data_IF_448453318263
#
_entry.id   IF_448453318263
#
_cell.length_a   1.000
_cell.length_b   1.000
_cell.length_c   1.000
_cell.angle_alpha   90.00
_cell.angle_beta   90.00
_cell.angle_gamma   90.00
#
_symmetry.space_group_name_H-M   'P 1'
#
loop_
_entity.id
_entity.type
_entity.pdbx_description
1 polymer ?
#
# COMPACT_ATOMS: atom_id res chain seq x y z
N UNK A 1 70.17 56.48 -45.58
CA UNK A 1 68.99 56.14 -45.30
C UNK A 1 69.05 55.13 -44.09
N UNK A 2 68.09 55.52 -43.49
CA UNK A 2 68.64 54.80 -41.54
C UNK A 2 68.25 53.50 -41.57
N UNK A 3 68.44 52.84 -41.43
CA UNK A 3 67.45 51.13 -41.56
C UNK A 3 66.92 50.72 -40.20
N UNK A 4 67.21 52.10 -38.88
CA UNK A 4 66.88 51.42 -37.27
C UNK A 4 65.16 52.58 -37.48
N UNK A 5 65.11 53.75 -38.82
CA UNK A 5 63.95 54.56 -38.65
C UNK A 5 62.77 53.78 -38.94
N UNK A 6 63.02 53.14 -39.97
CA UNK A 6 62.02 52.47 -40.62
C UNK A 6 61.71 51.24 -39.96
N UNK A 7 62.49 50.70 -38.82
CA UNK A 7 61.84 49.30 -38.11
C UNK A 7 60.66 50.64 -36.86
N UNK A 8 60.90 51.73 -36.09
CA UNK A 8 60.34 52.12 -35.04
C UNK A 8 58.91 52.25 -35.43
N UNK A 9 59.03 52.83 -37.29
CA UNK A 9 57.76 53.50 -37.31
C UNK A 9 56.44 52.39 -37.77
N UNK A 10 57.42 51.32 -38.18
CA UNK A 10 56.26 49.84 -38.52
C UNK A 10 55.97 49.16 -37.42
N UNK A 11 56.48 49.51 -35.96
CA UNK A 11 56.27 48.74 -34.89
C UNK A 11 55.18 49.80 -34.44
N UNK A 12 55.41 51.47 -34.59
CA UNK A 12 54.26 52.31 -33.97
C UNK A 12 52.98 51.84 -34.68
N UNK A 13 53.10 51.81 -36.47
CA UNK A 13 51.81 51.14 -37.19
C UNK A 13 51.18 49.79 -36.70
N UNK A 14 52.29 49.43 -36.41
CA UNK A 14 51.50 47.79 -35.99
C UNK A 14 50.42 48.17 -34.63
N UNK A 15 50.99 49.32 -33.31
CA UNK A 15 50.45 49.18 -32.02
C UNK A 15 49.29 50.29 -32.55
N UNK A 16 49.43 50.93 -33.14
CA UNK A 16 47.82 51.40 -33.98
C UNK A 16 46.85 50.48 -33.66
N UNK A 17 47.18 49.61 -35.11
CA UNK A 17 46.33 48.54 -35.68
C UNK A 17 45.60 47.53 -35.02
N UNK A 18 46.77 46.99 -33.93
CA UNK A 18 46.56 46.41 -32.69
C UNK A 18 45.50 47.51 -32.17
N UNK A 19 45.67 48.30 -31.55
CA UNK A 19 44.88 49.25 -31.07
C UNK A 19 43.79 49.48 -31.36
N UNK A 20 43.36 49.62 -32.84
CA UNK A 20 42.07 49.75 -33.50
C UNK A 20 41.43 48.09 -33.79
N UNK A 21 42.25 47.57 -34.03
CA UNK A 21 41.63 46.18 -33.58
C UNK A 21 41.02 46.15 -32.16
N UNK A 22 41.91 45.90 -31.50
CA UNK A 22 41.03 46.21 -30.06
C UNK A 22 40.12 46.58 -29.97
N UNK A 23 39.76 47.93 -29.95
CA UNK A 23 38.86 49.28 -30.01
C UNK A 23 37.60 48.22 -31.12
N UNK A 24 37.72 47.76 -32.30
CA UNK A 24 36.80 47.31 -32.74
C UNK A 24 36.47 45.70 -31.72
N UNK A 25 36.98 44.87 -31.20
CA UNK A 25 36.41 43.85 -30.85
C UNK A 25 36.11 44.08 -29.33
N UNK A 26 36.29 45.20 -28.68
CA UNK A 26 35.44 45.62 -27.64
C UNK A 26 33.84 46.05 -27.88
N UNK A 27 33.81 47.18 -29.05
CA UNK A 27 32.73 47.03 -29.83
C UNK A 27 31.77 46.00 -29.90
N UNK A 28 32.39 45.09 -30.54
CA UNK A 28 31.83 43.84 -30.95
C UNK A 28 31.39 43.19 -29.94
N UNK A 29 32.10 42.97 -29.05
CA UNK A 29 31.98 42.05 -27.72
C UNK A 29 30.88 42.86 -26.81
N UNK A 30 30.54 44.17 -27.00
CA UNK A 30 29.60 45.09 -26.30
C UNK A 30 28.21 44.55 -26.94
N UNK A 31 28.39 44.76 -28.30
CA UNK A 31 27.08 44.46 -29.15
C UNK A 31 26.54 43.32 -29.29
N UNK A 32 27.37 42.11 -28.86
CA UNK A 32 27.20 40.68 -28.41
C UNK A 32 26.41 40.58 -27.56
N UNK A 33 27.21 41.17 -26.16
CA UNK A 33 26.65 41.08 -24.79
C UNK A 33 25.16 42.20 -24.71
N UNK A 34 24.98 42.73 -25.30
CA UNK A 34 23.85 43.66 -25.13
C UNK A 34 22.75 42.63 -25.66
N UNK A 35 23.04 41.95 -27.23
CA UNK A 35 22.27 40.55 -27.86
C UNK A 35 21.74 39.91 -27.09
N UNK A 36 22.47 39.04 -26.30
CA UNK A 36 23.01 37.96 -25.22
C UNK A 36 21.73 38.55 -24.08
N UNK A 37 22.13 39.72 -23.41
CA UNK A 37 21.02 40.45 -22.37
C UNK A 37 19.80 40.37 -22.81
N UNK A 38 19.65 41.07 -24.55
CA UNK A 38 18.36 41.69 -24.66
C UNK A 38 17.62 40.10 -24.61
N UNK A 39 17.83 38.81 -25.60
CA UNK A 39 18.04 37.89 -25.49
C UNK A 39 17.31 36.86 -24.37
N UNK A 40 18.15 37.08 -23.60
CA UNK A 40 17.46 36.53 -22.26
C UNK A 40 16.24 36.98 -21.46
N UNK A 41 16.39 38.24 -21.58
CA UNK A 41 15.07 38.97 -20.82
C UNK A 41 13.86 38.62 -21.58
N UNK A 42 14.04 38.51 -23.23
CA UNK A 42 12.79 38.07 -23.95
C UNK A 42 12.66 36.51 -23.53
N UNK A 43 13.40 35.85 -23.69
CA UNK A 43 13.34 34.59 -23.14
C UNK A 43 12.64 34.31 -21.85
N UNK A 44 12.98 35.22 -20.92
CA UNK A 44 12.83 35.11 -19.75
C UNK A 44 11.27 35.50 -19.31
N UNK A 45 10.71 36.66 -20.25
CA UNK A 45 8.88 37.01 -20.62
C UNK A 45 8.38 35.86 -21.22
N UNK A 46 9.12 35.30 -22.19
CA UNK A 46 8.34 34.53 -22.90
C UNK A 46 7.88 33.10 -21.77
N UNK A 47 9.19 32.78 -20.96
CA UNK A 47 8.76 31.39 -20.12
C UNK A 47 8.12 31.73 -18.94
N UNK A 48 7.95 33.71 -18.44
CA UNK A 48 6.58 33.68 -17.83
C UNK A 48 5.35 33.47 -18.33
N UNK A 49 5.19 34.18 -20.09
CA UNK A 49 3.99 34.28 -19.74
C UNK A 49 3.63 32.72 -20.30
N UNK A 50 4.12 31.75 -20.41
CA UNK A 50 3.92 30.31 -20.54
C UNK A 50 4.00 29.80 -19.48
N UNK A 51 4.49 29.82 -18.17
CA UNK A 51 4.14 29.61 -16.77
C UNK A 51 2.55 30.09 -16.46
N UNK A 52 2.46 31.63 -16.96
CA UNK A 52 1.03 32.23 -16.18
C UNK A 52 0.12 31.53 -17.47
N UNK A 53 -0.05 31.13 -18.89
CA UNK A 53 -1.14 30.13 -19.38
C UNK A 53 -1.16 28.52 -18.54
N UNK A 54 -0.12 28.10 -18.64
CA UNK A 54 -0.24 26.67 -18.10
C UNK A 54 -0.91 26.55 -16.89
N UNK A 55 -0.24 27.69 -15.67
CA UNK A 55 -1.02 27.92 -14.61
C UNK A 55 -2.37 27.81 -14.78
N UNK A 56 -3.20 28.94 -15.51
CA UNK A 56 -4.18 29.23 -15.89
C UNK A 56 -5.10 27.78 -16.21
N UNK A 57 -4.55 27.41 -17.25
CA UNK A 57 -5.33 26.05 -17.36
C UNK A 57 -5.47 24.68 -17.04
N UNK A 58 -4.30 24.33 -16.05
CA UNK A 58 -3.69 24.10 -14.93
C UNK A 58 -5.45 23.95 -13.88
N UNK A 59 -5.62 25.54 -13.65
CA UNK A 59 -6.66 25.42 -12.87
C UNK A 59 -8.30 25.40 -13.32
N UNK A 60 -7.93 25.51 -14.88
CA UNK A 60 -9.52 25.09 -15.08
C UNK A 60 -9.85 23.58 -15.13
N UNK A 61 -8.76 23.40 -15.79
CA UNK A 61 -8.68 21.59 -15.68
C UNK A 61 -9.07 21.02 -14.21
N UNK A 62 -8.34 21.22 -12.71
CA UNK A 62 -8.66 20.92 -11.39
C UNK A 62 -10.19 21.30 -11.13
N UNK A 63 -10.45 22.56 -11.57
CA UNK A 63 -11.83 23.14 -11.76
C UNK A 63 -13.32 21.98 -12.19
N UNK A 64 -12.90 21.49 -13.50
CA UNK A 64 -14.06 21.02 -14.43
C UNK A 64 -13.61 19.17 -14.03
N UNK A 65 -12.01 18.68 -13.25
CA UNK A 65 -12.25 17.88 -12.35
C UNK A 65 -12.97 17.46 -10.99
N UNK A 66 -12.74 18.71 -10.55
CA UNK A 66 -13.25 18.72 -9.07
C UNK A 66 -14.97 18.23 -9.31
N UNK A 67 -15.24 18.85 -10.68
CA UNK A 67 -16.97 18.77 -11.23
C UNK A 67 -17.26 17.78 -11.25
N UNK A 68 -16.14 17.08 -11.52
CA UNK A 68 -16.64 15.05 -12.40
C UNK A 68 -16.89 14.39 -11.30
N UNK A 69 -15.39 14.52 -10.41
CA UNK A 69 -15.64 13.80 -8.67
C UNK A 69 -17.19 14.26 -8.30
N UNK A 70 -17.03 15.61 -8.05
CA UNK A 70 -18.24 15.77 -7.11
C UNK A 70 -19.59 15.28 -8.09
N UNK A 71 -19.64 15.15 -9.32
CA UNK A 71 -20.90 13.91 -10.38
C UNK A 71 -20.52 12.48 -9.82
N UNK A 72 -19.42 12.01 -9.90
CA UNK A 72 -19.39 10.77 -9.78
C UNK A 72 -19.52 10.28 -8.09
N UNK A 73 -19.60 11.37 -7.34
CA UNK A 73 -19.38 10.95 -5.84
C UNK A 73 -20.58 10.89 -5.60
N UNK A 74 -21.74 11.67 -6.31
CA UNK A 74 -22.81 11.76 -6.38
C UNK A 74 -23.37 10.65 -6.68
N UNK A 75 -22.81 10.05 -8.06
CA UNK A 75 -23.42 8.86 -8.47
C UNK A 75 -23.13 7.65 -7.49
N UNK A 76 -22.05 7.48 -6.90
CA UNK A 76 -21.96 6.52 -6.09
C UNK A 76 -22.27 6.15 -4.49
N UNK A 77 -23.14 7.41 -3.99
CA UNK A 77 -24.07 7.55 -3.37
C UNK A 77 -25.29 7.18 -3.58
N UNK A 78 -26.00 7.66 -4.71
CA UNK A 78 -27.26 6.79 -4.96
C UNK A 78 -26.98 5.37 -5.22
N UNK A 79 -26.11 5.03 -5.81
CA UNK A 79 -25.50 3.55 -6.18
C UNK A 79 -25.42 2.33 -4.80
N UNK A 80 -25.31 3.53 -3.59
CA UNK A 80 -25.20 2.83 -1.91
C UNK A 80 -26.37 2.88 -1.66
N UNK A 81 -26.71 3.93 -1.38
CA UNK A 81 -28.35 3.84 -1.24
C UNK A 81 -29.40 2.92 -1.96
N UNK A 82 -29.45 2.99 -2.88
CA UNK A 82 -29.90 1.93 -3.93
C UNK A 82 -29.49 -0.01 -3.46
N UNK A 83 -28.11 -0.09 -3.52
CA UNK A 83 -27.87 -1.02 -2.90
C UNK A 83 -28.26 -1.78 -1.42
N UNK A 84 -28.27 -0.60 -0.39
CA UNK A 84 -28.80 -0.76 1.20
C UNK A 84 -30.09 -0.85 1.28
N UNK A 85 -30.47 -0.59 0.54
CA UNK A 85 -32.63 -0.78 0.28
C UNK A 85 -32.62 -2.43 0.21
N UNK A 86 -31.82 -2.79 -1.01
CA UNK A 86 -31.71 -4.34 -1.90
C UNK A 86 -31.12 -5.12 -0.43
N UNK A 87 -30.38 -4.78 -0.13
CA UNK A 87 -29.71 -5.73 0.94
C UNK A 87 -30.73 -5.94 2.19
N UNK A 88 -31.38 -5.17 2.27
CA UNK A 88 -32.39 -5.08 3.71
C UNK A 88 -33.26 -5.85 3.49
N UNK A 89 -33.89 -5.72 1.81
CA UNK A 89 -35.31 -6.28 1.38
C UNK A 89 -34.39 -8.13 1.56
N UNK A 90 -33.27 -8.12 0.71
CA UNK A 90 -32.50 -9.85 1.20
C UNK A 90 -32.57 -10.22 2.30
N UNK A 91 -31.94 -9.34 2.90
CA UNK A 91 -31.97 -9.67 4.73
C UNK A 91 -33.04 -10.29 5.21
N UNK A 92 -34.01 -9.51 5.45
CA UNK A 92 -35.60 -9.69 5.62
C UNK A 92 -36.14 -10.71 4.97
N UNK A 93 -35.88 -10.61 3.49
CA UNK A 93 -36.53 -12.15 3.22
C UNK A 93 -35.55 -13.56 3.53
N UNK A 94 -34.25 -13.61 3.68
CA UNK A 94 -33.79 -14.15 4.45
C UNK A 94 -34.00 -15.01 6.08
N UNK A 95 -34.29 -14.03 6.90
CA UNK A 95 -34.60 -13.66 7.79
C UNK A 95 -36.22 -14.67 7.98
N UNK A 96 -37.19 -14.24 7.40
CA UNK A 96 -38.30 -15.24 6.97
C UNK A 96 -38.26 -16.51 6.39
N UNK A 97 -37.50 -16.54 5.67
CA UNK A 97 -37.10 -18.15 5.72
C UNK A 97 -36.30 -18.99 6.53
N UNK A 98 -35.59 -18.62 7.10
CA UNK A 98 -35.12 -18.89 8.57
C UNK A 98 -35.70 -19.16 9.31
N UNK A 99 -37.17 -18.23 9.57
CA UNK A 99 -38.09 -18.47 10.50
C UNK A 99 -39.25 -19.66 10.10
N UNK A 100 -39.28 -19.62 8.70
CA UNK A 100 -39.79 -20.87 8.38
C UNK A 100 -39.49 -22.06 8.56
N UNK A 101 -38.18 -22.13 7.99
CA UNK A 101 -37.73 -23.14 8.26
C UNK A 101 -37.39 -23.75 9.79
N UNK A 102 -37.25 -23.06 10.60
CA UNK A 102 -37.01 -22.99 12.01
C UNK A 102 -38.34 -23.63 12.69
N UNK A 103 -39.47 -23.05 12.06
CA UNK A 103 -40.98 -23.26 12.44
C UNK A 103 -41.47 -24.88 11.85
N UNK A 104 -40.93 -25.11 10.22
CA UNK A 104 -41.26 -26.25 10.55
C UNK A 104 -40.43 -27.79 10.92
N UNK A 105 -38.96 -27.21 11.48
CA UNK A 105 -38.28 -28.03 12.01
C UNK A 105 -39.09 -28.38 13.79
N UNK A 106 -39.59 -27.25 14.05
CA UNK A 106 -40.19 -27.26 15.21
C UNK A 106 -41.57 -28.40 15.47
N UNK A 107 -42.30 -27.94 14.09
CA UNK A 107 -43.41 -29.20 14.15
C UNK A 107 -42.82 -29.98 13.66
N UNK A 108 -41.83 -30.61 12.96
CA UNK A 108 -41.14 -32.10 12.69
C UNK A 108 -40.75 -32.67 14.09
N UNK A 109 -39.93 -31.89 15.07
CA UNK A 109 -39.80 -32.28 16.19
C UNK A 109 -41.41 -32.54 16.96
N UNK A 110 -42.25 -31.87 17.10
CA UNK A 110 -43.29 -32.11 17.83
C UNK A 110 -43.71 -33.12 17.43
N UNK A 111 -44.02 -33.78 15.91
CA UNK A 111 -44.51 -34.66 15.33
C UNK A 111 -43.58 -36.07 15.71
N UNK A 112 -42.27 -35.76 16.11
CA UNK A 112 -41.23 -37.32 16.37
C UNK A 112 -41.11 -37.31 17.80
N UNK A 113 -41.94 -37.39 18.49
CA UNK A 113 -41.75 -37.53 19.81
C UNK A 113 -40.55 -38.81 20.36
N UNK A 114 -39.58 -37.97 21.10
CA UNK A 114 -38.48 -38.49 22.06
C UNK A 114 -39.01 -40.40 22.56
N UNK A 115 -39.05 -40.95 21.17
CA UNK A 115 -38.96 -42.55 21.53
C UNK A 115 -37.72 -43.58 21.80
N UNK A 116 -37.67 -44.35 22.84
CA UNK A 116 -36.63 -44.91 23.40
C UNK A 116 -35.60 -45.37 23.30
N UNK A 117 -36.18 -46.27 21.53
CA UNK A 117 -35.06 -46.92 20.52
C UNK A 117 -34.35 -45.35 20.05
N UNK A 118 -34.61 -43.87 20.10
CA UNK A 118 -34.56 -43.03 19.03
C UNK A 118 -32.62 -42.35 20.32
N UNK A 119 -33.37 -43.03 21.59
CA UNK A 119 -32.56 -42.29 22.53
C UNK A 119 -31.33 -43.10 22.90
N UNK A 120 -31.48 -44.17 22.50
CA UNK A 120 -29.95 -45.32 22.66
C UNK A 120 -29.36 -44.81 21.12
N UNK A 121 -29.92 -44.60 20.28
CA UNK A 121 -29.46 -44.37 19.09
C UNK A 121 -28.82 -42.99 19.07
N UNK A 122 -28.98 -41.66 19.81
CA UNK A 122 -28.74 -41.10 19.99
C UNK A 122 -26.93 -41.06 20.81
N UNK A 123 -27.19 -41.59 21.58
CA UNK A 123 -26.21 -41.66 22.54
C UNK A 123 -24.79 -42.50 22.27
N UNK A 124 -25.34 -43.43 21.17
CA UNK A 124 -24.57 -43.95 20.49
C UNK A 124 -23.85 -43.12 19.17
N UNK A 125 -24.72 -42.75 18.72
CA UNK A 125 -24.52 -41.47 17.69
C UNK A 125 -23.24 -40.19 18.30
N UNK A 126 -23.34 -39.73 19.83
CA UNK A 126 -23.02 -38.78 20.21
C UNK A 126 -21.53 -39.24 20.85
N UNK A 127 -21.50 -40.37 21.51
CA UNK A 127 -19.82 -41.33 21.24
C UNK A 127 -19.05 -41.62 20.29
N UNK A 128 -19.75 -41.92 18.97
CA UNK A 128 -18.80 -41.95 18.07
C UNK A 128 -18.52 -40.16 17.28
N UNK A 129 -19.52 -39.24 17.71
CA UNK A 129 -19.23 -37.96 17.35
C UNK A 129 -18.22 -37.05 18.09
N UNK A 130 -18.53 -37.81 19.44
CA UNK A 130 -17.91 -36.75 20.81
C UNK A 130 -16.35 -36.54 20.11
N UNK A 131 -15.18 -37.22 19.53
CA UNK A 131 -13.90 -37.20 19.10
C UNK A 131 -13.69 -35.72 18.24
N UNK A 132 -14.81 -35.69 17.41
CA UNK A 132 -14.93 -35.05 15.99
C UNK A 132 -15.28 -33.90 16.56
N UNK A 133 -16.80 -33.97 17.53
CA UNK A 133 -17.36 -32.37 17.70
C UNK A 133 -16.76 -31.64 18.68
N UNK A 134 -15.78 -32.01 19.57
CA UNK A 134 -15.10 -31.47 20.58
C UNK A 134 -14.03 -30.49 20.12
N UNK A 135 -13.43 -30.95 19.10
CA UNK A 135 -12.20 -30.10 18.46
C UNK A 135 -13.07 -28.97 17.61
N UNK A 136 -14.28 -29.22 16.67
CA UNK A 136 -15.07 -28.15 16.05
C UNK A 136 -15.47 -27.39 17.17
N UNK A 137 -16.66 -27.93 18.12
CA UNK A 137 -17.18 -27.40 19.27
C UNK A 137 -16.09 -26.24 19.29
N UNK A 138 -14.90 -26.87 20.02
CA UNK A 138 -13.48 -25.50 20.55
C UNK A 138 -13.48 -24.39 19.74
N UNK A 139 -13.41 -24.75 18.49
CA UNK A 139 -12.84 -23.99 17.37
C UNK A 139 -14.05 -22.99 16.54
N UNK A 140 -15.49 -23.59 16.96
CA UNK A 140 -16.69 -22.66 16.91
C UNK A 140 -16.90 -21.45 18.13
N UNK A 141 -16.37 -21.96 19.42
CA UNK A 141 -16.49 -20.99 20.24
C UNK A 141 -15.69 -20.14 20.14
N UNK A 142 -14.16 -20.51 19.98
CA UNK A 142 -13.35 -19.61 19.85
C UNK A 142 -13.24 -18.72 18.32
N UNK A 143 -14.78 -18.93 17.65
CA UNK A 143 -14.91 -18.16 16.25
C UNK A 143 -16.09 -17.08 16.44
N UNK A 144 -16.86 -17.70 17.34
CA UNK A 144 -17.80 -16.67 17.93
C UNK A 144 -17.36 -15.16 18.81
N UNK A 145 -15.97 -15.60 19.42
CA UNK A 145 -15.60 -14.35 20.10
C UNK A 145 -14.97 -13.41 19.63
N UNK A 146 -14.42 -14.09 18.06
CA UNK A 146 -13.22 -13.38 17.69
C UNK A 146 -13.97 -12.74 16.40
N UNK A 147 -14.93 -12.69 16.25
CA UNK A 147 -16.22 -11.49 15.12
C UNK A 147 -15.81 -10.22 15.11
N UNK A 148 -15.31 -9.64 16.47
CA UNK A 148 -15.20 -8.27 16.45
C UNK A 148 -13.57 -7.94 16.44
N UNK A 149 -12.85 -8.74 16.11
CA UNK A 149 -11.63 -8.18 16.05
C UNK A 149 -11.09 -8.79 14.52
N UNK A 150 -11.41 -10.02 13.80
CA UNK A 150 -11.35 -10.79 12.22
C UNK A 150 -11.09 -10.18 11.56
N UNK A 151 -11.92 -8.52 11.46
CA UNK A 151 -12.88 -8.09 9.90
C UNK A 151 -11.40 -7.46 9.70
N UNK A 152 -10.43 -6.88 10.58
CA UNK A 152 -9.37 -6.35 11.28
C UNK A 152 -8.37 -7.27 10.55
N UNK A 153 -8.16 -8.57 11.15
CA UNK A 153 -7.06 -9.15 11.26
C UNK A 153 -6.99 -10.18 10.16
N UNK A 154 -8.09 -10.50 9.41
CA UNK A 154 -8.22 -11.27 7.98
C UNK A 154 -7.74 -10.07 7.04
N UNK A 155 -7.49 -8.74 7.10
CA UNK A 155 -7.08 -8.31 5.94
C UNK A 155 -5.26 -8.20 5.95
N UNK A 156 -4.80 -8.95 6.79
CA UNK A 156 -3.21 -8.97 6.90
C UNK A 156 -3.04 -10.34 7.15
N UNK A 157 -4.21 -11.32 6.61
CA UNK A 157 -3.92 -12.77 7.05
C UNK A 157 -3.29 -13.51 8.55
N UNK A 158 -4.00 -12.74 9.46
CA UNK A 158 -3.55 -13.49 11.02
C UNK A 158 -4.61 -13.71 11.87
N UNK A 159 -4.92 -14.69 12.49
CA UNK A 159 -6.00 -14.83 13.14
C UNK A 159 -6.41 -13.97 14.48
N UNK A 160 -7.13 -13.35 14.90
CA UNK A 160 -7.89 -12.78 15.67
C UNK A 160 -7.17 -12.76 17.01
N UNK A 161 -6.80 -13.75 17.49
CA UNK A 161 -6.69 -14.30 18.84
C UNK A 161 -4.63 -13.95 18.85
N UNK A 162 -3.89 -13.96 17.56
CA UNK A 162 -2.63 -13.44 17.63
C UNK A 162 -3.02 -11.99 17.81
N UNK A 163 -3.54 -11.15 16.60
CA UNK A 163 -3.77 -9.80 17.36
C UNK A 163 -3.95 -9.05 18.76
N UNK A 164 -5.05 -10.36 19.55
CA UNK A 164 -4.97 -9.70 21.19
C UNK A 164 -3.73 -9.80 21.77
N UNK A 165 -3.20 -10.57 21.46
CA UNK A 165 -1.73 -10.22 22.22
C UNK A 165 -0.70 -9.24 21.84
N UNK A 166 -1.20 -8.48 20.96
CA UNK A 166 -0.53 -7.29 20.67
C UNK A 166 -1.13 -6.03 20.79
N UNK A 167 -0.48 -4.53 21.58
CA UNK A 167 -1.56 -3.77 21.36
C UNK A 167 -0.87 -2.54 20.86
N UNK A 168 -1.64 -1.79 20.63
CA UNK A 168 -1.39 -0.33 19.57
C UNK A 168 -1.61 -0.25 18.51
N UNK A 169 -1.23 0.90 17.26
CA UNK A 169 -1.84 0.58 15.96
C UNK A 169 -1.36 -0.42 15.04
N UNK A 170 -0.24 -1.00 14.87
CA UNK A 170 1.04 -2.41 14.53
C UNK A 170 0.60 -3.59 14.94
N UNK A 171 -0.60 -3.60 16.23
CA UNK A 171 -0.88 -5.02 16.70
C UNK A 171 -1.40 -6.51 15.79
N UNK A 172 -1.99 -5.77 14.18
CA UNK A 172 -1.71 -6.55 13.15
C UNK A 172 -0.94 -7.11 12.36
N UNK A 173 -0.03 -6.03 12.64
CA UNK A 173 1.67 -6.34 11.96
C UNK A 173 2.40 -7.16 12.40
N UNK A 174 2.37 -7.02 13.84
CA UNK A 174 2.98 -7.72 14.83
C UNK A 174 2.52 -9.41 15.02
N UNK A 175 1.35 -9.70 14.81
CA UNK A 175 0.67 -10.83 14.71
C UNK A 175 1.02 -11.65 13.44
N UNK A 176 1.35 -10.41 12.68
CA UNK A 176 1.50 -11.27 11.23
C UNK A 176 3.40 -11.45 11.21
N UNK A 177 3.70 -11.28 11.73
CA UNK A 177 5.62 -11.15 12.16
C UNK A 177 5.98 -12.26 12.92
N UNK A 178 5.10 -13.03 13.89
CA UNK A 178 5.02 -14.04 14.74
C UNK A 178 4.26 -15.36 13.78
N UNK A 179 3.23 -15.26 13.32
CA UNK A 179 3.35 -16.01 11.71
C UNK A 179 4.06 -16.40 11.14
N UNK A 180 4.45 -15.25 10.86
CA UNK A 180 5.94 -15.50 9.79
C UNK A 180 7.13 -16.69 10.35
N UNK A 181 7.62 -15.90 11.42
CA UNK A 181 8.66 -16.70 12.19
C UNK A 181 8.67 -17.91 12.15
N UNK A 182 7.04 -18.19 12.82
CA UNK A 182 6.46 -19.70 12.93
C UNK A 182 6.27 -20.85 11.67
N UNK A 183 6.48 -19.66 10.59
CA UNK A 183 6.45 -20.70 9.28
C UNK A 183 8.11 -20.85 8.79
N UNK A 184 8.97 -20.02 9.42
CA UNK A 184 9.96 -20.34 8.84
C UNK A 184 10.81 -21.43 9.99
N UNK A 185 10.48 -21.55 11.24
CA UNK A 185 10.44 -22.69 12.08
C UNK A 185 9.92 -24.08 11.36
N UNK A 186 9.10 -23.97 10.76
CA UNK A 186 8.30 -25.25 9.96
C UNK A 186 9.58 -25.43 8.80
N UNK A 187 10.04 -24.39 8.10
CA UNK A 187 11.09 -24.63 7.16
C UNK A 187 12.10 -25.30 7.19
N UNK A 188 12.75 -24.28 8.69
CA UNK A 188 13.49 -24.90 9.69
C UNK A 188 13.59 -26.47 9.42
N UNK A 189 12.79 -26.94 10.26
CA UNK A 189 12.33 -28.49 10.67
C UNK A 189 11.98 -29.25 9.49
N UNK A 190 11.78 -28.66 8.45
CA UNK A 190 11.64 -29.86 6.58
C UNK A 190 13.01 -29.70 6.67
N UNK A 191 13.79 -29.17 6.97
CA UNK A 191 15.57 -29.23 6.21
C UNK A 191 15.90 -29.43 4.96
N UNK A 192 14.83 -29.07 4.28
CA UNK A 192 14.80 -28.60 2.96
C UNK A 192 16.36 -27.45 2.80
N UNK A 193 17.36 -28.66 1.87
CA UNK A 193 18.42 -28.24 1.63
C UNK A 193 18.88 -26.48 1.05
N UNK A 194 19.86 -26.24 1.47
CA UNK A 194 19.75 -24.52 0.84
C UNK A 194 19.00 -23.33 1.62
N UNK A 195 18.47 -23.84 2.53
CA UNK A 195 17.12 -22.43 3.02
C UNK A 195 17.90 -21.74 4.60
N UNK A 196 19.36 -22.57 5.25
CA UNK A 196 19.51 -21.63 6.75
C UNK A 196 20.20 -20.80 6.34
N UNK A 197 20.50 -20.12 5.11
CA UNK A 197 21.16 -18.44 4.81
C UNK A 197 19.72 -17.69 4.47
N UNK A 198 18.86 -18.56 4.26
CA UNK A 198 17.40 -17.40 3.97
C UNK A 198 17.17 -17.97 4.83
N UNK A 199 16.77 -18.25 6.01
CA UNK A 199 16.28 -18.64 7.24
C UNK A 199 16.50 -17.26 7.89
N UNK A 200 17.87 -17.40 8.08
CA UNK A 200 18.85 -16.09 8.70
C UNK A 200 18.12 -15.13 8.76
N UNK A 201 18.54 -14.76 7.40
CA UNK A 201 18.38 -13.51 6.83
C UNK A 201 17.04 -12.88 6.89
N UNK A 202 16.44 -13.54 6.96
CA UNK A 202 14.31 -13.21 6.30
C UNK A 202 14.33 -13.19 8.28
N UNK A 203 15.07 -14.08 9.21
CA UNK A 203 14.42 -13.19 10.67
C UNK A 203 15.20 -12.31 11.21
N UNK A 204 16.11 -11.88 10.79
CA UNK A 204 17.22 -10.67 10.61
C UNK A 204 16.11 -9.53 9.78
N UNK A 205 15.41 -9.66 8.91
CA UNK A 205 15.06 -8.76 8.52
C UNK A 205 13.45 -8.82 8.84
N UNK A 206 12.75 -9.66 9.80
CA UNK A 206 11.30 -9.14 10.35
C UNK A 206 11.94 -8.59 11.50
N UNK A 207 13.10 -8.88 12.14
CA UNK A 207 13.03 -8.08 13.45
C UNK A 207 13.75 -6.51 13.06
N UNK A 208 13.91 -6.62 12.08
CA UNK A 208 13.83 -4.80 11.45
C UNK A 208 12.46 -4.51 11.61
N UNK A 209 11.87 -5.36 10.74
CA UNK A 209 10.24 -4.65 10.60
C UNK A 209 9.82 -4.55 11.75
N UNK A 210 9.48 -5.33 12.81
CA UNK A 210 9.20 -4.89 14.41
C UNK A 210 9.79 -3.30 15.02
N UNK A 211 11.10 -3.43 14.79
CA UNK A 211 11.19 -1.53 15.03
C UNK A 211 10.99 -0.92 13.83
N UNK A 212 10.78 -0.80 13.34
CA UNK A 212 9.62 -0.43 11.74
C UNK A 212 8.37 0.39 12.26
N UNK A 213 7.86 -1.10 12.79
CA UNK A 213 6.54 -1.06 13.47
C UNK A 213 6.55 -0.15 14.58
N UNK A 214 7.58 -0.48 15.56
CA UNK A 214 7.30 0.82 17.16
C UNK A 214 7.86 2.49 16.30
N UNK A 215 8.68 2.37 15.28
CA UNK A 215 8.98 3.68 15.00
C UNK A 215 7.73 4.46 14.44
N UNK A 216 6.54 3.40 13.42
CA UNK A 216 5.77 4.05 13.27
C UNK A 216 4.10 4.20 13.98
N UNK A 217 4.21 3.79 15.34
CA UNK A 217 3.55 3.97 16.01
C UNK A 217 3.48 5.23 16.65
N UNK A 218 4.96 5.84 16.68
CA UNK A 218 4.95 7.58 17.23
C UNK A 218 4.86 7.96 16.24
N UNK A 219 4.60 8.18 15.00
CA UNK A 219 4.38 8.92 13.82
C UNK A 219 3.06 9.67 13.39
N UNK A 220 2.91 10.68 13.03
CA UNK A 220 1.65 11.10 12.52
C UNK A 220 1.04 10.00 11.70
N UNK A 221 -0.29 10.45 12.04
CA UNK A 221 -1.52 9.06 11.54
C UNK A 221 -1.18 9.00 9.80
N UNK A 222 -0.86 10.16 8.99
CA UNK A 222 -0.85 9.76 7.43
C UNK A 222 0.48 8.69 7.25
N UNK A 223 1.68 9.31 8.07
CA UNK A 223 2.62 8.86 8.17
C UNK A 223 3.21 7.18 8.74
N UNK A 224 2.08 6.70 9.60
CA UNK A 224 1.96 5.58 10.20
C UNK A 224 1.70 5.09 9.23
N UNK A 225 0.21 5.51 8.76
CA UNK A 225 -0.44 4.21 7.39
C UNK A 225 0.07 4.10 6.33
N UNK A 226 1.22 5.24 5.97
CA UNK A 226 2.60 4.70 4.87
C UNK A 226 3.33 3.85 5.19
N UNK A 227 3.41 4.07 6.38
CA UNK A 227 4.86 2.81 6.80
C UNK A 227 4.16 1.65 6.92
N UNK A 228 2.86 1.27 7.54
CA UNK A 228 2.39 0.30 7.62
C UNK A 228 1.87 -0.27 6.60
N UNK A 229 1.62 0.36 5.25
CA UNK A 229 1.44 -0.29 4.15
C UNK A 229 3.00 -0.67 3.03
N UNK A 230 4.18 -0.08 3.82
CA UNK A 230 4.90 -0.37 3.38
C UNK A 230 5.92 -1.89 4.06
N UNK A 231 5.10 -2.01 5.38
CA UNK A 231 5.98 -3.22 6.41
C UNK A 231 4.89 -4.16 5.78
N UNK A 232 3.67 -4.02 5.47
CA UNK A 232 2.74 -4.96 4.85
C UNK A 232 3.32 -5.57 3.45
N UNK A 233 3.92 -4.94 2.84
CA UNK A 233 4.26 -5.28 1.18
C UNK A 233 5.23 -5.90 1.75
N UNK A 234 6.31 -5.91 2.43
CA UNK A 234 7.65 -6.21 3.07
C UNK A 234 7.55 -8.37 3.52
N UNK A 235 6.36 -7.82 4.61
CA UNK A 235 5.86 -8.84 4.80
C UNK A 235 5.55 -9.83 3.75
N UNK A 236 4.50 -9.66 3.26
CA UNK A 236 3.83 -10.74 1.92
C UNK A 236 5.35 -10.87 0.63
N UNK A 237 6.15 -10.00 0.47
CA UNK A 237 7.73 -10.89 0.29
C UNK A 237 8.21 -11.86 0.52
N UNK A 238 8.71 -11.53 2.16
CA UNK A 238 8.83 -12.38 2.50
C UNK A 238 8.37 -13.65 2.77
N UNK A 239 6.71 -13.90 2.78
CA UNK A 239 6.38 -14.72 2.97
C UNK A 239 6.31 -15.83 1.78
N UNK A 240 6.15 -14.85 0.77
CA UNK A 240 6.15 -15.28 -0.90
C UNK A 240 7.48 -16.06 -0.81
N UNK A 241 9.22 -15.43 -0.59
CA UNK A 241 9.91 -15.78 -0.57
C UNK A 241 10.06 -17.49 0.35
N UNK A 242 8.90 -17.50 0.92
CA UNK A 242 8.68 -18.97 2.09
C UNK A 242 8.11 -19.89 1.08
N UNK A 243 7.17 -19.29 0.76
CA UNK A 243 6.34 -20.15 -0.25
C UNK A 243 7.15 -21.06 -1.19
N UNK A 244 7.61 -20.13 -2.05
CA UNK A 244 8.79 -20.58 -3.22
C UNK A 244 10.14 -21.71 -2.68
N UNK A 245 10.46 -21.55 -1.44
CA UNK A 245 11.32 -22.43 -0.69
C UNK A 245 10.64 -24.05 -0.21
N UNK A 246 9.32 -23.79 -0.05
CA UNK A 246 8.56 -24.52 0.30
C UNK A 246 8.04 -25.93 -0.87
N UNK A 247 8.48 -24.82 -2.07
CA UNK A 247 7.57 -25.95 -3.37
C UNK A 247 6.08 -25.64 -3.14
N UNK A 248 5.92 -24.62 -2.52
CA UNK A 248 3.93 -24.24 -2.72
C UNK A 248 3.81 -23.64 -3.56
N UNK A 249 4.47 -23.10 -4.80
CA UNK A 249 4.04 -22.46 -5.77
C UNK A 249 4.05 -22.70 -6.80
N UNK A 250 2.86 -22.70 -7.58
CA UNK A 250 3.20 -23.15 -9.17
C UNK A 250 3.49 -22.59 -9.93
#
# INVERSE_FOLDING_TARGET
MSFLGDYRDRRREMKLKLKAAKAKAKEDAKHEAKLKDKAYRDGRKAAEAERKRNAKDAKKDAKRNAKLDKRAAKRAEKIRKAGWKDEQKALKAKHKHQENVAAKILEQQRNQGLTRDKAKGWVGAARLLVPVALPLGYRLMTFVQNRGQDAAARKFGVTGDAVARHHGYGAPLRARVEGIRGSLDRLENSKVSGTVGFIKDARNRLDLLVDAIETAEHMTPDQRRRAHVSISAELDGIDSEIMDKMGLTA
#
